data_IF_348943665958
#
_entry.id   IF_348943665958
#
_cell.length_a   1.000
_cell.length_b   1.000
_cell.length_c   1.000
_cell.angle_alpha   90.00
_cell.angle_beta   90.00
_cell.angle_gamma   90.00
#
_symmetry.space_group_name_H-M   'P 1'
#
loop_
_entity.id
_entity.type
_entity.pdbx_description
1 polymer ?
#
# COMPACT_ATOMS: atom_id res chain seq x y z
N UNK A 1 -12.01 9.37 8.53
CA UNK A 1 -10.84 8.88 7.99
C UNK A 1 -10.75 7.86 7.14
N UNK A 2 -9.97 8.43 6.29
CA UNK A 2 -9.39 7.25 5.38
C UNK A 2 -8.78 6.12 5.93
N UNK A 3 -8.99 4.92 5.90
CA UNK A 3 -8.29 3.94 6.16
C UNK A 3 -7.70 3.15 4.96
N UNK A 4 -6.83 2.48 5.18
CA UNK A 4 -6.35 1.31 3.81
C UNK A 4 -5.61 0.30 4.45
N UNK A 5 -5.47 -0.57 3.80
CA UNK A 5 -5.01 -1.62 4.17
C UNK A 5 -3.78 -1.75 3.08
N UNK A 6 -2.65 -1.80 4.50
CA UNK A 6 -1.22 -2.14 3.49
C UNK A 6 -1.14 -3.78 2.83
N UNK A 7 -1.11 -4.11 1.80
CA UNK A 7 -1.21 -5.31 1.10
C UNK A 7 0.02 -6.00 1.19
N UNK A 8 0.88 -5.67 1.70
CA UNK A 8 2.63 -6.22 2.43
C UNK A 8 2.22 -6.95 3.53
N UNK A 9 1.55 -5.67 4.61
CA UNK A 9 1.82 -6.46 5.96
C UNK A 9 0.48 -6.84 6.61
N UNK A 10 -0.23 -6.91 5.64
CA UNK A 10 -2.27 -6.95 6.20
C UNK A 10 -2.60 -6.03 7.36
N UNK A 11 -2.07 -4.81 7.55
CA UNK A 11 -1.67 -3.94 8.82
C UNK A 11 -3.20 -2.76 8.00
N UNK A 12 -4.29 -2.25 8.77
CA UNK A 12 -4.74 -1.37 8.51
C UNK A 12 -3.92 0.33 9.17
N UNK A 13 -3.54 1.18 8.00
CA UNK A 13 -3.34 2.35 8.16
C UNK A 13 -4.59 3.27 8.35
N UNK A 14 -4.28 4.48 8.62
CA UNK A 14 -4.70 5.37 8.70
C UNK A 14 -3.82 5.99 7.57
N UNK A 15 -4.83 6.73 6.45
CA UNK A 15 -4.33 7.60 5.49
C UNK A 15 -4.60 9.07 5.41
N UNK A 16 -3.44 9.31 5.69
CA UNK A 16 -3.24 10.64 6.10
C UNK A 16 -1.81 11.72 5.00
N UNK A 17 -1.92 12.93 4.57
CA UNK A 17 -1.51 13.30 3.81
C UNK A 17 0.22 13.07 3.86
N UNK A 18 0.68 12.35 4.96
CA UNK A 18 2.18 12.34 5.29
C UNK A 18 2.21 10.92 5.25
N UNK A 19 0.90 9.89 5.17
CA UNK A 19 1.23 8.37 4.62
C UNK A 19 1.99 8.15 3.33
N UNK A 20 2.28 7.08 3.06
CA UNK A 20 3.52 6.80 2.14
C UNK A 20 2.44 6.19 0.98
N UNK A 21 2.42 6.19 -0.05
CA UNK A 21 0.99 5.77 -0.81
C UNK A 21 2.02 5.41 -2.43
N UNK A 22 1.34 4.82 -3.11
CA UNK A 22 1.75 4.21 -4.57
C UNK A 22 0.51 4.06 -5.39
N UNK A 23 0.60 4.81 -6.37
CA UNK A 23 -0.29 4.47 -7.61
C UNK A 23 0.09 3.36 -8.28
N UNK A 24 -0.63 2.11 -8.39
CA UNK A 24 -0.12 1.34 -9.43
C UNK A 24 -1.57 0.68 -9.74
N UNK A 25 -2.11 0.16 -11.14
CA UNK A 25 -3.08 0.31 -12.10
C UNK A 25 -4.08 1.52 -12.04
N UNK A 26 -3.96 2.48 -11.40
CA UNK A 26 -5.06 3.57 -11.33
C UNK A 26 -5.35 3.20 -9.92
N UNK A 27 -5.26 2.84 -9.30
CA UNK A 27 -5.45 2.73 -7.44
C UNK A 27 -4.29 2.74 -6.61
N UNK A 28 -4.72 3.81 -5.80
CA UNK A 28 -3.70 4.07 -4.82
C UNK A 28 -3.67 3.16 -3.46
N UNK A 29 -2.43 2.49 -3.57
CA UNK A 29 -2.20 1.96 -2.54
C UNK A 29 -1.06 2.63 -1.72
N UNK A 30 -1.75 2.14 -0.13
CA UNK A 30 -1.23 2.92 0.84
C UNK A 30 -0.34 1.93 1.51
N UNK A 31 0.62 2.21 2.49
CA UNK A 31 1.69 1.51 2.97
C UNK A 31 1.72 2.16 4.99
N UNK A 32 1.71 1.12 5.66
CA UNK A 32 2.06 1.24 7.46
C UNK A 32 3.48 2.34 6.95
N UNK A 33 4.61 1.69 5.78
CA UNK A 33 6.10 2.45 6.15
C UNK A 33 6.81 2.24 4.90
N UNK A 34 7.78 3.31 4.89
CA UNK A 34 8.55 3.33 3.22
C UNK A 34 8.96 1.96 3.19
N UNK A 35 9.45 1.29 3.97
CA UNK A 35 9.31 -0.45 3.82
C UNK A 35 8.45 -1.03 3.50
N UNK A 36 7.40 -1.32 3.20
CA UNK A 36 6.42 -1.93 3.02
C UNK A 36 5.95 -1.15 1.18
N UNK A 37 5.98 0.26 1.35
CA UNK A 37 5.90 0.44 -0.28
C UNK A 37 7.30 0.28 -1.01
N UNK A 38 8.31 0.01 -0.81
CA UNK A 38 9.42 -0.32 -1.30
C UNK A 38 9.38 -1.94 -1.67
N UNK A 39 9.06 -2.87 -0.82
CA UNK A 39 8.59 -3.96 -1.42
C UNK A 39 7.46 -4.10 -2.43
N UNK A 40 6.34 -3.34 -1.83
CA UNK A 40 5.42 -3.32 -3.02
C UNK A 40 6.31 -2.73 -4.85
N UNK A 41 6.51 -1.93 -4.33
CA UNK A 41 7.37 -1.11 -5.74
C UNK A 41 7.94 -2.20 -6.49
N UNK A 42 9.08 -3.15 -5.67
CA UNK A 42 9.85 -4.16 -6.06
C UNK A 42 8.74 -4.99 -7.00
N UNK A 43 7.52 -5.38 -6.01
CA UNK A 43 6.93 -6.57 -6.80
C UNK A 43 5.23 -6.20 -6.68
N UNK A 44 4.45 -5.50 -7.55
CA UNK A 44 3.06 -4.67 -7.09
C UNK A 44 2.10 -6.32 -7.11
N UNK A 45 2.54 -6.12 -8.52
CA UNK A 45 1.19 -7.74 -8.70
C UNK A 45 1.30 -8.83 -7.84
N UNK A 46 2.67 -9.23 -7.18
CA UNK A 46 1.84 -10.19 -6.05
C UNK A 46 1.07 -9.82 -4.85
N UNK A 47 1.38 -8.47 -4.80
CA UNK A 47 0.40 -8.10 -3.76
C UNK A 47 -0.62 -7.81 -3.82
N UNK A 48 -1.18 -7.41 -5.38
CA UNK A 48 -2.23 -7.11 -5.80
C UNK A 48 -3.45 -8.05 -6.29
N UNK A 49 -2.57 -9.02 -7.14
CA UNK A 49 -2.95 -10.18 -8.02
C UNK A 49 -3.66 -11.26 -7.04
N UNK A 50 -3.66 -11.25 -5.47
CA UNK A 50 -4.97 -11.82 -4.77
C UNK A 50 -6.10 -11.72 -5.39
N UNK A 51 -6.03 -12.30 -6.28
CA UNK A 51 -7.69 -12.73 -6.89
C UNK A 51 -8.55 -14.21 -5.83
#
# INVERSE_FOLDING_TARGET
MAQAVDVVCQMTVDVTDTTPHVDYEGTRYYFCCAGCAKSFQENPAQYVNQK
#
